data_IF_623959764417
#
_entry.id   IF_623959764417
#
_cell.length_a   1.000
_cell.length_b   1.000
_cell.length_c   1.000
_cell.angle_alpha   90.00
_cell.angle_beta   90.00
_cell.angle_gamma   90.00
#
_symmetry.space_group_name_H-M   'P 1'
#
loop_
_entity.id
_entity.type
_entity.pdbx_description
1 polymer ?
#
# COMPACT_ATOMS: atom_id res chain seq x y z
N UNK A 1 -1.20 -9.30 -19.85
CA UNK A 1 -1.89 -8.11 -18.87
C UNK A 1 -1.04 -8.19 -17.60
N UNK A 2 -1.21 -7.41 -16.72
CA UNK A 2 -0.49 -6.49 -16.23
C UNK A 2 -1.22 -7.08 -14.71
N UNK A 3 -0.58 -7.81 -13.75
CA UNK A 3 -1.23 -7.81 -12.29
C UNK A 3 -0.45 -7.03 -11.48
N UNK A 4 -1.43 -6.35 -10.72
CA UNK A 4 -1.23 -5.59 -10.26
C UNK A 4 -1.34 -5.86 -8.62
N UNK A 5 -0.98 -6.52 -7.52
CA UNK A 5 -1.18 -6.33 -6.27
C UNK A 5 -1.53 -5.75 -4.99
N UNK A 6 -2.55 -5.14 -4.64
CA UNK A 6 -2.60 -4.36 -3.40
C UNK A 6 -2.30 -4.73 -1.95
N UNK A 7 -1.38 -4.50 -1.35
CA UNK A 7 -0.85 -5.68 -0.30
C UNK A 7 -0.13 -4.70 1.27
N UNK A 8 -1.16 -5.19 2.21
CA UNK A 8 -0.83 -4.19 4.06
C UNK A 8 -1.31 -5.19 4.48
N UNK A 9 -0.71 -5.72 5.58
CA UNK A 9 -0.88 -6.63 6.65
C UNK A 9 -1.97 -6.01 7.43
N UNK A 10 -2.07 -4.10 8.13
CA UNK A 10 -3.39 -3.82 8.10
C UNK A 10 -4.05 -3.40 8.05
N UNK A 11 -5.58 -3.49 8.89
CA UNK A 11 -6.90 -3.28 8.00
C UNK A 11 -7.01 -1.60 7.94
N UNK A 12 -7.77 -0.97 7.55
CA UNK A 12 -7.77 0.41 6.85
C UNK A 12 -6.67 1.24 6.03
N UNK A 13 -5.49 0.28 5.87
CA UNK A 13 -4.28 0.96 5.25
C UNK A 13 -5.04 1.19 3.92
N UNK A 14 -6.14 1.27 3.31
CA UNK A 14 -7.05 2.23 2.13
C UNK A 14 -6.72 1.38 0.52
N UNK A 15 -5.63 -0.68 0.85
CA UNK A 15 -5.87 -1.44 0.10
C UNK A 15 -7.41 -1.30 -1.46
N UNK A 16 -8.07 -1.37 -0.47
CA UNK A 16 -9.19 -1.30 -1.47
C UNK A 16 -9.90 -0.53 -2.09
N UNK A 17 -9.75 1.15 -1.67
CA UNK A 17 -9.91 2.19 -2.06
C UNK A 17 -8.96 2.49 -3.14
N UNK A 18 -7.62 1.88 -3.12
CA UNK A 18 -6.85 2.30 -4.18
C UNK A 18 -7.29 1.28 -5.36
N UNK A 19 -7.77 -0.28 -5.21
CA UNK A 19 -8.19 -1.26 -5.70
C UNK A 19 -9.14 -0.54 -6.65
N UNK A 20 -10.37 -0.07 -6.31
CA UNK A 20 -11.47 0.67 -7.01
C UNK A 20 -11.17 1.32 -7.75
N UNK A 21 -10.26 2.20 -7.21
CA UNK A 21 -9.96 3.57 -8.22
C UNK A 21 -8.70 3.35 -9.26
N UNK A 22 -7.79 2.26 -9.20
CA UNK A 22 -6.97 1.90 -10.27
C UNK A 22 -8.17 1.13 -11.36
N UNK A 23 -8.87 0.01 -10.73
CA UNK A 23 -9.84 -0.46 -11.94
C UNK A 23 -10.98 0.64 -12.51
N UNK A 24 -10.93 1.66 -12.01
CA UNK A 24 -11.92 2.41 -12.71
C UNK A 24 -11.04 3.35 -13.37
N UNK A 25 -9.93 3.51 -13.20
CA UNK A 25 -9.01 4.34 -14.30
C UNK A 25 -8.73 3.16 -15.36
N UNK A 26 -8.39 2.22 -15.25
CA UNK A 26 -7.92 1.55 -16.49
C UNK A 26 -9.53 1.08 -17.31
N UNK A 27 -10.44 0.91 -16.56
CA UNK A 27 -11.57 0.74 -17.32
C UNK A 27 -12.17 2.29 -18.46
N UNK A 28 -12.03 3.71 -17.59
CA UNK A 28 -11.92 4.03 -18.41
C UNK A 28 -10.71 4.84 -19.57
N UNK A 29 -10.03 4.36 -19.21
CA UNK A 29 -8.80 4.20 -20.08
C UNK A 29 -9.09 2.89 -21.30
N UNK A 30 -10.23 2.17 -21.86
CA UNK A 30 -10.81 1.23 -22.39
C UNK A 30 -10.13 0.46 -22.31
N UNK A 31 -9.63 -0.18 -21.26
CA UNK A 31 -8.61 -0.89 -21.14
C UNK A 31 -10.05 -1.84 -20.55
N UNK A 32 -9.31 -3.82 -20.48
CA UNK A 32 -10.22 -4.32 -19.38
C UNK A 32 -9.65 -4.80 -18.13
N UNK A 33 -10.01 -4.34 -17.38
CA UNK A 33 -9.66 -4.85 -15.81
C UNK A 33 -10.58 -5.61 -15.64
N UNK A 34 -10.05 -6.57 -14.81
CA UNK A 34 -10.29 -7.29 -13.74
C UNK A 34 -9.67 -7.14 -12.48
N UNK A 35 -11.02 -7.11 -11.66
CA UNK A 35 -10.55 -6.39 -9.98
C UNK A 35 -10.87 -8.01 -9.00
N UNK A 36 -9.90 -8.64 -8.81
CA UNK A 36 -9.78 -9.70 -7.99
C UNK A 36 -10.19 -9.16 -6.45
N UNK A 37 -11.00 -9.90 -5.42
CA UNK A 37 -11.23 -9.58 -4.35
C UNK A 37 -10.79 -11.13 -3.57
N UNK A 38 -10.08 -10.56 -2.46
CA UNK A 38 -9.29 -11.75 -1.69
C UNK A 38 -9.59 -11.86 -0.17
N UNK A 39 -10.43 -10.46 -0.20
CA UNK A 39 -10.90 -10.36 1.67
C UNK A 39 -12.21 -10.92 1.54
N UNK A 40 -12.68 -11.61 2.54
CA UNK A 40 -13.53 -12.11 3.38
C UNK A 40 -14.96 -10.96 3.54
N UNK A 41 -14.25 -9.97 3.57
CA UNK A 41 -15.33 -8.86 3.61
C UNK A 41 -15.78 -8.11 2.36
N UNK A 42 -15.72 -8.45 1.13
CA UNK A 42 -15.73 -8.44 0.14
C UNK A 42 -16.31 -6.66 -0.26
N UNK A 43 -15.63 -6.48 -0.16
CA UNK A 43 -15.59 -4.80 -0.10
C UNK A 43 -15.28 -4.19 -1.59
N UNK A 44 -14.60 -4.93 -2.35
CA UNK A 44 -14.36 -4.65 -3.89
C UNK A 44 -15.75 -5.35 -4.70
N UNK A 45 -16.20 -6.06 -4.30
CA UNK A 45 -17.64 -7.21 -4.60
C UNK A 45 -18.45 -6.31 -4.63
N UNK A 46 -18.17 -5.51 -3.15
CA UNK A 46 -19.90 -4.80 -2.95
C UNK A 46 -19.77 -3.61 -4.02
N UNK A 47 -18.93 -2.71 -3.83
CA UNK A 47 -18.49 -1.66 -4.44
C UNK A 47 -19.34 -1.89 -6.12
N UNK A 48 -18.70 -3.14 -6.37
CA UNK A 48 -19.14 -3.44 -7.95
C UNK A 48 -20.33 -3.42 -8.02
N UNK A 49 -21.14 -3.90 -7.50
CA UNK A 49 -22.57 -4.42 -7.22
C UNK A 49 -23.14 -3.27 -7.06
N UNK A 50 -22.64 -2.01 -6.96
CA UNK A 50 -23.22 -0.70 -6.82
C UNK A 50 -23.09 0.20 -7.98
N UNK A 51 -22.43 -0.56 -9.25
CA UNK A 51 -21.71 0.23 -10.36
C UNK A 51 -23.26 0.59 -10.98
N UNK A 52 -23.25 1.72 -11.43
CA UNK A 52 -24.72 1.90 -12.38
C UNK A 52 -24.62 1.26 -14.12
N UNK A 53 -25.54 1.04 -14.54
CA UNK A 53 -25.64 0.63 -15.79
C UNK A 53 -24.92 1.60 -16.74
N UNK A 54 -24.05 1.58 -17.63
CA UNK A 54 -23.23 2.47 -18.64
C UNK A 54 -22.40 3.10 -18.03
N UNK A 55 -21.71 2.39 -16.60
CA UNK A 55 -20.06 2.94 -16.11
C UNK A 55 -19.34 1.73 -17.09
N UNK A 56 -17.93 2.38 -17.19
CA UNK A 56 -17.05 1.77 -18.04
C UNK A 56 -16.83 0.14 -17.64
N UNK A 57 -16.83 -0.84 -17.97
CA UNK A 57 -17.22 -2.25 -17.72
C UNK A 57 -15.62 -2.77 -16.63
N UNK A 58 -15.69 -3.18 -15.84
CA UNK A 58 -15.33 -3.79 -15.12
C UNK A 58 -15.56 -5.08 -14.18
N UNK A 59 -14.26 -6.38 -14.87
CA UNK A 59 -14.87 -7.68 -14.04
C UNK A 59 -14.48 -8.08 -13.27
N UNK A 60 -15.59 -8.73 -12.17
CA UNK A 60 -15.35 -8.91 -10.73
C UNK A 60 -14.76 -10.66 -10.41
N UNK A 61 -14.13 -10.58 -9.62
CA UNK A 61 -13.87 -12.33 -9.27
C UNK A 61 -13.77 -12.02 -7.56
N UNK A 62 -15.04 -12.65 -7.49
CA UNK A 62 -15.35 -12.41 -5.64
C UNK A 62 -14.26 -13.78 -4.88
N UNK A 63 -12.83 -13.95 -5.06
CA UNK A 63 -12.22 -15.14 -4.65
C UNK A 63 -11.93 -15.59 -3.32
N UNK A 64 -12.53 -15.05 -2.53
CA UNK A 64 -12.96 -15.10 -1.09
C UNK A 64 -13.96 -16.34 -0.93
N UNK A 65 -14.90 -16.40 -2.06
CA UNK A 65 -16.14 -17.30 -1.71
C UNK A 65 -15.64 -18.93 -2.20
N UNK A 66 -16.18 -19.86 -1.04
CA UNK A 66 -16.04 -21.12 -1.07
C UNK A 66 -17.32 -21.64 -1.55
N UNK A 67 -17.52 -21.71 -3.45
CA UNK A 67 -18.40 -22.35 -3.92
C UNK A 67 -18.20 -24.07 -4.46
N UNK A 68 -18.96 -24.34 -3.22
CA UNK A 68 -18.65 -25.66 -2.96
C UNK A 68 -19.05 -26.89 -4.39
N UNK A 69 -20.02 -25.89 -5.31
CA UNK A 69 -19.94 -26.70 -6.47
C UNK A 69 -19.34 -26.03 -7.42
N UNK A 70 -17.82 -25.86 -7.15
CA UNK A 70 -17.03 -25.32 -8.69
C UNK A 70 -15.57 -25.74 -7.44
N UNK A 71 -14.69 -25.80 -8.22
CA UNK A 71 -13.32 -25.98 -8.04
C UNK A 71 -12.40 -24.26 -7.79
N UNK A 72 -12.01 -24.29 -6.87
CA UNK A 72 -10.96 -22.74 -6.61
C UNK A 72 -10.33 -22.16 -7.82
N UNK A 73 -9.64 -23.29 -8.66
CA UNK A 73 -9.12 -23.00 -9.78
C UNK A 73 -9.87 -22.07 -10.44
N UNK A 74 -11.51 -22.60 -11.31
CA UNK A 74 -12.53 -22.41 -11.43
C UNK A 74 -13.18 -21.06 -11.23
N UNK A 75 -13.19 -20.99 -9.88
CA UNK A 75 -13.62 -19.57 -9.56
C UNK A 75 -12.85 -18.63 -9.33
N UNK A 76 -11.35 -18.96 -9.73
CA UNK A 76 -10.75 -17.67 -9.57
C UNK A 76 -10.34 -17.55 -10.81
N UNK A 77 -11.07 -17.85 -12.16
CA UNK A 77 -10.31 -18.21 -13.47
C UNK A 77 -10.42 -16.31 -14.14
N UNK A 78 -9.54 -15.86 -14.00
CA UNK A 78 -9.66 -14.54 -14.61
C UNK A 78 -9.44 -14.85 -16.65
N UNK A 79 -10.29 -13.88 -16.85
CA UNK A 79 -10.91 -13.89 -18.62
C UNK A 79 -9.61 -13.78 -19.20
N UNK A 80 -9.36 -14.02 -20.72
CA UNK A 80 -8.63 -14.78 -21.50
C UNK A 80 -8.26 -13.26 -21.96
N UNK A 81 -9.33 -12.02 -21.67
CA UNK A 81 -8.90 -10.67 -22.85
C UNK A 81 -8.86 -9.50 -21.28
N UNK A 82 -8.33 -9.95 -20.03
CA UNK A 82 -7.51 -9.41 -19.28
C UNK A 82 -6.80 -8.71 -19.52
N UNK A 83 -6.62 -6.80 -19.41
CA UNK A 83 -5.44 -6.42 -19.98
C UNK A 83 -4.78 -6.34 -18.12
N UNK A 84 -5.83 -5.63 -17.28
CA UNK A 84 -5.14 -5.47 -16.14
C UNK A 84 -5.90 -6.18 -15.02
N UNK A 85 -5.39 -7.46 -14.34
CA UNK A 85 -5.55 -7.47 -13.12
C UNK A 85 -4.89 -6.78 -12.06
N UNK A 86 -6.01 -6.19 -11.16
CA UNK A 86 -5.77 -5.81 -9.92
C UNK A 86 -6.64 -6.88 -8.94
N UNK A 87 -5.42 -7.15 -8.03
CA UNK A 87 -5.82 -8.03 -6.53
C UNK A 87 -5.78 -7.24 -4.97
N UNK A 88 -7.04 -7.13 -4.58
CA UNK A 88 -7.32 -6.37 -3.46
C UNK A 88 -6.66 -7.52 -2.60
N UNK A 89 -6.25 -7.61 -1.30
CA UNK A 89 -5.81 -8.43 -0.25
C UNK A 89 -6.38 -8.44 0.76
N UNK A 90 -7.12 -9.21 1.33
CA UNK A 90 -7.12 -8.97 2.59
C UNK A 90 -6.23 -8.60 3.90
N UNK A 91 -6.60 -7.95 4.87
CA UNK A 91 -5.45 -7.59 5.62
C UNK A 91 -4.58 -8.36 6.65
N UNK A 92 -5.52 -9.66 6.95
CA UNK A 92 -4.98 -10.53 7.77
C UNK A 92 -3.98 -11.69 7.02
N UNK A 93 -3.21 -11.29 5.89
CA UNK A 93 -2.80 -12.52 4.93
C UNK A 93 -1.69 -13.45 5.67
N UNK A 94 -1.58 -14.14 5.46
CA UNK A 94 -0.36 -15.43 6.01
C UNK A 94 0.62 -15.14 5.17
N UNK A 95 1.79 -14.60 5.83
CA UNK A 95 2.90 -14.38 5.34
C UNK A 95 3.45 -15.69 4.68
N UNK A 96 3.06 -17.46 4.45
CA UNK A 96 3.21 -18.13 3.69
C UNK A 96 2.82 -17.95 2.18
N UNK A 97 1.54 -17.30 2.22
CA UNK A 97 0.14 -17.15 0.81
C UNK A 97 1.43 -16.05 0.20
N UNK A 98 1.85 -15.09 0.69
CA UNK A 98 2.59 -14.13 -0.30
C UNK A 98 3.38 -14.36 -1.66
N UNK A 99 4.49 -15.74 -1.32
CA UNK A 99 5.07 -15.57 -2.66
C UNK A 99 3.37 -16.46 -3.55
N UNK A 100 2.63 -16.87 -3.76
CA UNK A 100 1.58 -17.29 -4.78
C UNK A 100 0.46 -16.00 -5.17
N UNK A 101 0.35 -15.55 -4.09
CA UNK A 101 -0.08 -14.07 -4.62
C UNK A 101 0.68 -13.04 -5.46
N UNK A 102 1.78 -12.80 -5.01
CA UNK A 102 2.79 -12.28 -5.72
C UNK A 102 3.30 -12.82 -7.26
N UNK A 103 2.86 -14.40 -7.61
CA UNK A 103 3.66 -14.71 -8.68
C UNK A 103 3.24 -14.08 -9.72
N UNK A 104 3.84 -14.13 -10.59
CA UNK A 104 3.78 -12.95 -12.19
C UNK A 104 3.09 -11.58 -11.51
N UNK A 105 3.39 -11.21 -10.54
CA UNK A 105 3.15 -9.77 -10.12
C UNK A 105 3.82 -9.08 -11.34
N UNK A 106 3.28 -7.57 -11.81
CA UNK A 106 4.20 -6.80 -12.40
C UNK A 106 4.57 -5.57 -11.67
N UNK A 107 3.43 -5.55 -10.42
CA UNK A 107 3.53 -4.53 -9.60
C UNK A 107 3.39 -4.97 -8.52
N UNK A 108 3.45 -4.66 -7.18
CA UNK A 108 3.03 -4.82 -5.62
C UNK A 108 3.12 -3.55 -5.22
N UNK A 109 1.68 -2.89 -4.52
CA UNK A 109 1.76 -1.94 -3.75
C UNK A 109 1.40 -1.78 -2.89
N UNK A 110 2.35 -1.15 -1.64
CA UNK A 110 1.73 -0.89 -0.50
C UNK A 110 1.69 0.54 0.44
N UNK A 111 0.23 0.63 0.03
CA UNK A 111 -0.11 1.54 0.84
C UNK A 111 0.27 1.44 2.31
N UNK A 112 0.55 2.64 3.11
CA UNK A 112 1.33 3.37 4.40
C UNK A 112 0.41 4.74 5.00
N UNK A 113 0.10 4.21 6.37
CA UNK A 113 -0.44 5.46 6.70
C UNK A 113 0.36 6.38 7.01
N UNK A 114 0.43 7.69 7.94
CA UNK A 114 1.07 8.17 8.44
C UNK A 114 0.87 8.19 10.13
N UNK A 115 1.58 6.88 10.39
CA UNK A 115 1.65 6.45 11.81
C UNK A 115 2.56 5.86 12.44
N UNK A 116 3.16 5.36 13.33
CA UNK A 116 4.30 4.92 13.73
C UNK A 116 4.36 3.66 13.07
N UNK A 117 2.90 3.19 13.76
CA UNK A 117 2.39 1.74 13.77
C UNK A 117 2.18 0.80 12.22
N UNK A 118 1.74 2.16 11.75
CA UNK A 118 1.20 1.64 9.99
C UNK A 118 2.68 1.44 9.32
N UNK A 119 4.01 2.60 9.89
CA UNK A 119 5.41 2.62 9.53
C UNK A 119 6.21 1.20 9.85
N UNK A 120 6.03 0.71 10.65
CA UNK A 120 6.46 -0.63 11.50
C UNK A 120 5.64 -1.99 10.93
N UNK A 121 4.12 -1.66 10.66
CA UNK A 121 3.51 -2.78 9.71
C UNK A 121 4.65 -2.72 7.94
N UNK A 122 4.08 -1.68 7.93
CA UNK A 122 4.59 -1.68 6.12
C UNK A 122 6.40 -2.01 6.16
N UNK A 123 7.05 -1.87 6.97
CA UNK A 123 8.42 -2.46 6.98
C UNK A 123 8.48 -3.79 6.99
N UNK A 124 7.62 -4.44 8.26
CA UNK A 124 7.52 -5.90 7.98
C UNK A 124 6.80 -6.30 6.63
N UNK A 125 6.30 -6.00 6.12
CA UNK A 125 5.37 -6.48 5.18
C UNK A 125 6.55 -6.42 3.88
N UNK A 126 7.11 -5.23 3.66
CA UNK A 126 8.19 -5.14 2.81
C UNK A 126 9.63 -6.22 2.95
N UNK A 127 9.75 -6.44 3.91
CA UNK A 127 10.61 -7.39 4.65
C UNK A 127 10.36 -8.95 3.89
N UNK A 128 9.06 -9.07 4.38
CA UNK A 128 8.76 -10.21 3.97
C UNK A 128 8.01 -10.34 2.68
N UNK A 129 8.10 -9.40 1.66
CA UNK A 129 8.15 -9.73 -0.12
C UNK A 129 9.37 -9.62 -0.21
N UNK A 130 10.75 -9.33 0.63
CA UNK A 130 11.88 -9.39 -0.30
C UNK A 130 12.40 -10.98 0.40
N UNK A 131 12.11 -11.21 1.60
CA UNK A 131 12.79 -12.32 2.14
C UNK A 131 11.95 -13.52 1.75
N UNK A 132 10.40 -13.66 2.16
CA UNK A 132 9.93 -14.94 1.73
C UNK A 132 9.32 -14.68 0.23
N UNK A 133 8.57 -13.83 -0.48
CA UNK A 133 7.92 -14.05 -1.88
C UNK A 133 9.30 -13.68 -2.80
N UNK A 134 10.80 -13.47 -1.81
CA UNK A 134 11.81 -13.20 -3.16
C UNK A 134 11.85 -12.50 -4.12
N UNK A 135 11.20 -11.47 -3.78
CA UNK A 135 10.89 -10.51 -4.76
C UNK A 135 12.05 -9.59 -4.76
N UNK A 136 13.26 -9.48 -5.92
CA UNK A 136 14.26 -9.07 -5.70
C UNK A 136 14.25 -7.27 -5.70
N UNK A 137 14.91 -6.50 -5.30
CA UNK A 137 14.68 -5.02 -5.23
C UNK A 137 14.97 -4.58 -6.58
N UNK A 138 16.24 -5.09 -7.51
CA UNK A 138 16.35 -5.17 -8.62
C UNK A 138 15.58 -5.15 -9.83
N UNK A 139 14.31 -6.10 -9.93
CA UNK A 139 12.95 -5.98 -10.30
C UNK A 139 12.21 -4.94 -10.15
N UNK A 140 12.37 -4.10 -9.60
CA UNK A 140 11.49 -2.66 -8.84
C UNK A 140 10.02 -3.10 -9.41
N UNK A 141 9.50 -3.98 -9.16
CA UNK A 141 8.54 -4.19 -8.58
C UNK A 141 7.28 -3.68 -7.50
N UNK A 142 8.15 -3.77 -6.51
CA UNK A 142 7.72 -3.50 -5.14
C UNK A 142 6.99 -1.87 -4.95
N UNK A 143 6.60 -1.10 -4.76
CA UNK A 143 6.17 0.06 -4.04
C UNK A 143 5.46 0.47 -3.51
N UNK A 144 5.31 2.07 -2.73
CA UNK A 144 4.84 2.50 -1.70
C UNK A 144 4.35 3.44 -2.24
N UNK A 145 2.54 3.68 -1.33
CA UNK A 145 1.95 4.68 -1.59
C UNK A 145 1.36 5.41 -0.28
N UNK A 146 2.21 6.48 0.12
CA UNK A 146 1.66 7.32 1.20
C UNK A 146 0.49 7.33 0.94
N UNK A 147 -0.89 6.85 1.92
CA UNK A 147 -1.77 7.32 2.10
C UNK A 147 -2.50 7.95 2.57
N UNK A 148 -3.60 8.40 2.69
CA UNK A 148 -4.08 9.73 3.90
C UNK A 148 -3.45 10.73 4.36
N UNK A 149 -2.54 11.40 3.49
CA UNK A 149 -1.60 12.24 4.27
C UNK A 149 -1.99 13.33 4.56
N UNK A 150 -1.34 14.18 5.24
CA UNK A 150 -1.55 15.45 5.75
C UNK A 150 -0.20 16.49 5.87
N UNK A 151 0.29 16.88 4.92
CA UNK A 151 1.96 16.97 4.03
C UNK A 151 2.97 17.59 4.97
N UNK A 152 1.82 18.73 6.05
CA UNK A 152 2.48 19.62 6.64
C UNK A 152 2.23 18.95 8.34
N UNK A 153 2.56 17.60 8.61
CA UNK A 153 2.89 17.16 9.59
C UNK A 153 3.79 16.48 9.94
N UNK A 154 4.30 16.22 11.46
CA UNK A 154 5.99 15.57 11.57
C UNK A 154 6.01 14.44 11.57
N UNK A 155 4.25 13.68 11.72
CA UNK A 155 4.40 12.43 11.05
C UNK A 155 4.66 11.80 9.89
N UNK A 156 4.13 12.94 8.56
CA UNK A 156 4.15 12.89 6.98
C UNK A 156 5.77 12.83 7.07
N UNK A 157 6.60 13.33 7.91
CA UNK A 157 8.28 13.81 7.64
C UNK A 157 8.96 12.32 8.45
N UNK A 158 8.71 12.04 8.96
CA UNK A 158 8.49 10.95 9.93
C UNK A 158 8.61 9.59 8.48
N UNK A 159 7.44 9.40 8.49
CA UNK A 159 7.10 8.28 7.40
C UNK A 159 7.83 8.95 6.00
N UNK A 160 8.38 9.93 5.44
CA UNK A 160 9.06 10.05 4.28
C UNK A 160 10.44 9.92 4.29
N UNK A 161 11.19 9.85 5.45
CA UNK A 161 12.52 9.87 5.98
C UNK A 161 12.72 8.45 6.08
N UNK A 162 11.84 7.39 6.76
CA UNK A 162 11.73 5.86 6.41
C UNK A 162 11.42 5.52 5.55
N UNK A 163 10.77 5.63 4.61
CA UNK A 163 10.67 5.22 3.20
C UNK A 163 11.66 5.40 2.34
N UNK A 164 12.51 6.39 2.84
CA UNK A 164 13.78 6.69 1.76
C UNK A 164 14.56 5.55 2.69
N UNK A 165 15.23 5.17 3.62
CA UNK A 165 15.76 4.21 4.25
C UNK A 165 15.30 2.68 3.35
N UNK A 166 14.06 2.38 2.80
CA UNK A 166 13.88 1.26 2.52
C UNK A 166 14.47 1.04 0.73
N UNK A 167 14.76 1.85 0.19
CA UNK A 167 14.88 2.06 -1.20
C UNK A 167 13.70 1.49 -1.72
N UNK A 168 12.85 1.70 -1.28
CA UNK A 168 11.30 1.42 -2.07
C UNK A 168 10.59 2.55 -2.62
N UNK A 169 10.80 2.69 -4.34
CA UNK A 169 10.15 4.00 -4.38
C UNK A 169 8.90 4.30 -4.05
N UNK A 170 8.49 5.19 -3.71
CA UNK A 170 7.23 5.71 -3.02
C UNK A 170 6.54 6.62 -4.28
N UNK A 171 5.43 6.08 -5.02
CA UNK A 171 4.80 6.33 -6.12
C UNK A 171 3.33 7.12 -6.17
N UNK A 172 2.58 7.36 -5.08
CA UNK A 172 1.99 8.62 -5.03
C UNK A 172 1.87 9.30 -3.79
N UNK A 173 1.75 10.28 -3.19
CA UNK A 173 0.96 10.41 -2.04
C UNK A 173 -0.47 11.09 -1.81
N UNK A 174 -0.97 10.39 -1.75
CA UNK A 174 -2.76 10.48 -1.46
C UNK A 174 -2.71 11.64 -0.61
N UNK A 175 -4.19 12.06 -0.39
CA UNK A 175 -4.23 13.29 0.72
C UNK A 175 -5.48 12.43 1.41
N UNK A 176 -6.29 12.84 2.37
CA UNK A 176 -7.37 11.95 3.22
C UNK A 176 -8.45 13.01 2.58
N UNK A 177 -9.01 12.77 1.70
CA UNK A 177 -10.27 13.21 0.78
C UNK A 177 -11.58 12.44 1.17
N UNK A 178 -12.36 13.67 1.45
CA UNK A 178 -14.21 13.05 1.11
C UNK A 178 -15.14 12.19 -0.41
N UNK A 179 -13.60 12.65 -1.06
CA UNK A 179 -13.65 12.23 -2.60
C UNK A 179 -13.98 10.73 -2.37
N UNK A 180 -12.67 10.42 -2.13
CA UNK A 180 -12.69 8.79 -1.70
C UNK A 180 -13.69 8.11 -1.26
N UNK A 181 -14.45 8.54 0.45
CA UNK A 181 -15.58 8.22 0.39
C UNK A 181 -16.83 7.72 -0.68
N UNK A 182 -16.81 9.61 -1.56
CA UNK A 182 -17.97 9.64 -2.09
C UNK A 182 -18.00 8.41 -3.64
N UNK A 183 -16.89 8.03 -3.68
CA UNK A 183 -16.83 6.68 -4.72
C UNK A 183 -16.66 5.52 -4.17
N UNK A 184 -16.47 5.10 -3.35
CA UNK A 184 -17.10 4.27 -2.69
C UNK A 184 -18.10 3.70 -2.51
N UNK A 185 -18.91 4.81 -2.06
CA UNK A 185 -20.54 4.47 -1.19
C UNK A 185 -21.39 4.92 -3.28
N UNK A 186 -21.26 4.88 -4.32
CA UNK A 186 -21.49 5.46 -5.04
C UNK A 186 -21.13 4.62 -6.30
N UNK A 187 -20.28 3.51 -6.26
CA UNK A 187 -19.70 2.12 -6.90
C UNK A 187 -19.04 3.10 -8.26
N UNK A 188 -18.39 4.32 -8.52
CA UNK A 188 -17.64 4.80 -8.82
C UNK A 188 -16.49 5.12 -8.60
N UNK A 189 -15.55 5.26 -9.50
CA UNK A 189 -14.08 5.95 -9.17
C UNK A 189 -13.13 6.93 -8.98
N UNK A 190 -12.30 7.79 -8.46
CA UNK A 190 -12.22 9.03 -9.25
C UNK A 190 -12.16 9.87 -10.17
N UNK A 191 -11.79 8.69 -11.37
CA UNK A 191 -11.34 9.13 -12.91
C UNK A 191 -12.94 8.94 -13.60
N UNK A 192 -14.00 8.46 -13.15
CA UNK A 192 -15.58 8.60 -13.11
C UNK A 192 -16.03 9.87 -12.60
N UNK A 193 -15.68 10.37 -11.92
CA UNK A 193 -16.38 11.77 -11.36
C UNK A 193 -16.22 13.17 -12.33
N UNK A 194 -16.73 14.49 -12.19
CA UNK A 194 -16.87 15.36 -12.73
C UNK A 194 -15.10 15.97 -12.71
N UNK A 195 -14.31 16.49 -13.47
CA UNK A 195 -13.13 16.81 -13.01
C UNK A 195 -12.80 17.84 -11.63
N UNK A 196 -13.46 19.00 -11.93
CA UNK A 196 -13.52 20.25 -11.43
C UNK A 196 -13.43 19.45 -9.92
N UNK A 197 -14.48 18.71 -9.70
CA UNK A 197 -14.57 18.42 -8.09
C UNK A 197 -12.98 17.38 -7.18
N UNK A 198 -12.68 16.64 -8.55
CA UNK A 198 -11.68 15.89 -8.17
C UNK A 198 -10.11 15.62 -8.86
N UNK A 199 -10.06 17.32 -8.68
CA UNK A 199 -9.00 17.38 -9.96
C UNK A 199 -7.29 17.38 -9.14
N UNK A 200 -7.58 17.95 -8.00
CA UNK A 200 -6.19 17.09 -7.11
C UNK A 200 -6.55 16.20 -6.53
N UNK A 201 -7.34 15.55 -6.60
CA UNK A 201 -7.27 14.08 -5.85
C UNK A 201 -6.20 13.23 -7.59
N UNK A 202 -7.11 13.69 -8.40
CA UNK A 202 -6.52 13.27 -9.50
C UNK A 202 -5.05 13.28 -9.75
N UNK A 203 -4.30 14.40 -9.50
CA UNK A 203 -3.12 14.98 -9.95
C UNK A 203 -1.83 13.78 -9.16
N UNK A 204 -2.89 13.69 -7.74
CA UNK A 204 -1.86 12.74 -7.03
C UNK A 204 -1.59 11.33 -7.43
N UNK A 205 -2.58 10.52 -8.34
CA UNK A 205 -2.05 9.33 -9.00
C UNK A 205 -1.90 9.43 -10.09
N UNK A 206 -1.17 10.63 -10.78
CA UNK A 206 -0.20 10.77 -11.83
C UNK A 206 1.20 9.54 -11.72
N UNK A 207 2.06 10.29 -10.68
CA UNK A 207 3.27 9.39 -10.05
C UNK A 207 2.52 7.78 -10.32
N UNK A 208 1.84 7.54 -9.93
CA UNK A 208 1.74 6.24 -9.79
C UNK A 208 1.36 5.69 -10.81
N UNK A 209 0.59 6.27 -12.04
CA UNK A 209 0.30 5.83 -13.13
C UNK A 209 1.02 5.43 -14.19
N UNK A 210 2.14 6.75 -14.06
CA UNK A 210 3.33 6.81 -14.89
C UNK A 210 4.50 5.36 -14.59
N UNK A 211 4.12 5.40 -13.19
CA UNK A 211 4.92 3.90 -12.72
C UNK A 211 4.72 3.05 -13.42
N UNK A 212 3.06 2.87 -12.85
CA UNK A 212 2.53 1.74 -13.61
C UNK A 212 2.94 1.59 -15.25
N UNK A 213 2.59 2.52 -16.03
CA UNK A 213 2.55 2.58 -17.21
C UNK A 213 4.50 2.22 -18.07
N UNK A 214 5.09 2.34 -17.51
CA UNK A 214 6.71 1.77 -17.66
C UNK A 214 6.98 0.48 -17.44
N UNK A 215 5.75 -0.46 -16.85
CA UNK A 215 5.91 -1.72 -16.20
C UNK A 215 4.75 -2.59 -16.95
N UNK A 216 4.62 -1.79 -18.32
CA UNK A 216 3.85 -2.52 -19.57
C UNK A 216 4.14 -3.18 -20.45
N UNK A 217 3.79 -4.59 -20.39
CA UNK A 217 4.28 -5.48 -22.06
C UNK A 217 3.72 -4.29 -22.78
N UNK A 218 5.07 -4.41 -24.33
CA UNK A 218 4.94 -3.45 -24.65
C UNK A 218 3.21 -3.21 -25.92
N UNK A 219 2.70 -3.96 -25.66
CA UNK A 219 0.97 -3.88 -26.83
C UNK A 219 0.11 -3.26 -26.93
N UNK A 220 0.52 -2.22 -26.18
CA UNK A 220 -0.66 -1.37 -26.01
C UNK A 220 -0.95 -0.17 -27.43
N UNK A 221 -2.20 -0.26 -27.85
CA UNK A 221 -2.57 0.49 -29.37
C UNK A 221 -1.85 2.22 -29.12
N UNK A 222 -1.72 2.87 -30.40
CA UNK A 222 -1.28 4.25 -29.82
C UNK A 222 -2.80 5.32 -29.90
N UNK A 223 -3.02 5.57 -29.17
CA UNK A 223 -4.51 6.50 -28.87
C UNK A 223 -5.48 6.21 -27.62
N UNK A 224 -4.83 5.54 -26.44
CA UNK A 224 -5.81 5.37 -25.44
C UNK A 224 -5.50 7.14 -24.89
N UNK A 225 -6.55 7.64 -24.51
CA UNK A 225 -7.39 8.90 -24.17
C UNK A 225 -6.53 9.46 -22.77
N UNK A 226 -4.75 9.19 -22.64
CA UNK A 226 -4.14 10.26 -22.39
C UNK A 226 -5.19 11.24 -21.61
N UNK A 227 -4.75 11.43 -20.20
CA UNK A 227 -5.47 13.24 -19.93
C UNK A 227 -4.98 14.04 -21.11
N UNK A 228 -5.45 14.66 -21.80
CA UNK A 228 -4.61 15.77 -22.80
C UNK A 228 -4.83 17.31 -21.91
N UNK A 229 -3.66 16.85 -20.97
CA UNK A 229 -3.37 18.38 -20.42
C UNK A 229 -2.82 18.95 -21.56
N UNK A 230 -3.49 19.88 -22.06
CA UNK A 230 -3.52 21.06 -22.68
C UNK A 230 -2.24 21.83 -22.33
N UNK A 231 -1.02 21.36 -22.00
CA UNK A 231 -0.02 21.65 -21.43
C UNK A 231 1.12 21.24 -22.11
N UNK A 232 2.05 21.31 -22.78
CA UNK A 232 2.98 20.92 -22.78
C UNK A 232 4.09 20.49 -21.90
N UNK A 233 4.41 19.22 -22.43
CA UNK A 233 5.20 18.78 -21.19
C UNK A 233 6.58 19.05 -21.83
N UNK A 234 6.91 20.28 -20.97
CA UNK A 234 8.33 20.67 -21.39
C UNK A 234 9.05 19.11 -20.70
N UNK A 235 9.15 18.60 -21.31
CA UNK A 235 10.55 17.58 -21.13
C UNK A 235 11.33 17.85 -19.98
N UNK A 236 10.84 17.69 -18.73
CA UNK A 236 11.67 17.57 -17.94
C UNK A 236 13.15 16.95 -18.48
N UNK A 237 14.87 17.22 -18.23
CA UNK A 237 15.99 17.11 -18.50
C UNK A 237 16.16 15.91 -17.74
N UNK A 238 16.17 14.30 -18.79
CA UNK A 238 16.46 13.26 -17.88
C UNK A 238 17.46 13.65 -16.76
N UNK A 239 17.29 13.77 -15.74
CA UNK A 239 18.47 14.00 -14.56
C UNK A 239 19.79 12.96 -15.35
N UNK A 240 20.42 13.50 -15.37
CA UNK A 240 21.99 12.69 -15.71
C UNK A 240 21.78 12.75 -14.21
N UNK A 241 22.57 11.03 -14.24
CA UNK A 241 23.40 10.80 -12.88
C UNK A 241 24.25 11.65 -12.44
N UNK A 242 24.37 12.10 -11.34
CA UNK A 242 25.28 12.64 -11.20
C UNK A 242 26.47 11.83 -10.82
N UNK A 243 27.36 12.05 -11.20
CA UNK A 243 29.09 11.62 -11.22
C UNK A 243 29.39 11.84 -10.07
N UNK A 244 28.99 10.31 -9.18
CA UNK A 244 30.25 9.81 -8.20
C UNK A 244 31.56 10.69 -7.91
N UNK A 245 31.27 11.56 -7.07
CA UNK A 245 32.71 12.15 -6.33
C UNK A 245 32.90 10.99 -6.00
N UNK A 246 34.67 10.57 -5.83
CA UNK A 246 35.37 9.82 -5.12
C UNK A 246 35.36 10.56 -3.87
N UNK A 247 35.02 9.86 -2.79
CA UNK A 247 35.87 10.18 -1.18
C UNK A 247 36.96 10.40 -1.21
N UNK A 248 37.44 11.91 -0.89
CA UNK A 248 39.14 11.98 -0.67
C UNK A 248 39.52 11.06 0.52
N UNK A 249 41.15 10.40 0.60
CA UNK A 249 41.22 9.99 1.58
C UNK A 249 41.31 10.68 3.02
N UNK A 250 40.62 9.89 3.80
CA UNK A 250 40.75 10.30 5.56
C UNK A 250 41.84 10.13 6.28
N UNK A 251 42.77 11.22 6.54
CA UNK A 251 43.68 10.71 7.45
C UNK A 251 43.85 10.16 8.54
N UNK A 252 44.64 9.26 8.97
CA UNK A 252 44.72 8.30 9.90
C UNK A 252 45.25 9.48 11.21
N UNK A 253 44.19 9.69 11.67
CA UNK A 253 45.00 10.35 13.16
C UNK A 253 44.44 9.13 14.28
N UNK A 254 45.78 8.58 14.54
CA UNK A 254 45.53 7.11 15.47
C UNK A 254 45.37 8.24 17.26
N UNK A 255 44.06 8.02 17.97
CA UNK A 255 44.10 8.34 19.23
C UNK A 255 44.36 7.44 20.36
N UNK A 256 45.10 6.98 21.56
CA UNK A 256 45.55 6.34 22.09
C UNK A 256 44.12 6.31 22.84
N UNK A 257 43.75 5.05 23.49
CA UNK A 257 42.27 4.87 24.51
C UNK A 257 42.91 5.10 25.74
N UNK A 258 41.71 5.79 26.62
CA UNK A 258 41.89 6.34 27.87
C UNK A 258 40.93 5.17 28.63
N UNK A 259 41.71 4.67 29.51
CA UNK A 259 41.10 3.49 30.46
C UNK A 259 40.49 4.45 31.43
N UNK A 260 39.59 4.78 31.96
CA UNK A 260 38.75 5.19 33.49
C UNK A 260 37.78 4.21 33.72
N UNK A 261 37.86 4.14 34.95
CA UNK A 261 37.88 3.08 35.90
C UNK A 261 36.11 2.87 36.28
N UNK A 262 35.49 1.66 36.62
CA UNK A 262 34.32 0.91 36.76
C UNK A 262 34.56 1.16 38.36
N UNK A 263 32.95 1.89 39.29
CA UNK A 263 32.90 2.06 40.38
C UNK A 263 32.12 1.18 40.21
N UNK A 264 31.69 0.00 41.11
CA UNK A 264 31.19 -0.70 41.75
C UNK A 264 30.25 -0.03 42.93
N UNK A 265 28.64 -0.12 42.45
CA UNK A 265 27.87 0.19 43.98
C UNK A 265 26.96 -0.39 44.31
N UNK A 266 27.09 -1.38 45.30
CA UNK A 266 26.18 -2.27 45.70
C UNK A 266 25.14 -1.92 46.34
N UNK A 267 24.05 -3.18 46.38
CA UNK A 267 22.85 -3.13 46.98
C UNK A 267 22.63 -2.43 48.47
N UNK A 268 21.60 -1.97 48.90
CA UNK A 268 20.79 -1.61 50.31
C UNK A 268 19.54 -2.55 50.27
N UNK A 269 19.42 -3.05 51.34
CA UNK A 269 18.74 -3.95 51.85
C UNK A 269 16.93 -3.41 51.97
N UNK A 270 16.30 -4.67 51.94
CA UNK A 270 14.83 -4.52 51.98
C UNK A 270 14.59 -4.38 53.77
N UNK A 271 13.76 -3.70 54.41
CA UNK A 271 12.42 -3.35 54.91
C UNK A 271 11.22 -4.01 54.80
N UNK A 272 11.41 -5.22 55.85
CA UNK A 272 10.04 -5.83 56.07
C UNK A 272 9.11 -4.45 56.75
N UNK A 273 7.57 -4.44 56.69
CA UNK A 273 7.03 -4.24 57.64
C UNK A 273 5.46 -5.02 57.37
N UNK A 274 4.77 -5.62 58.03
CA UNK A 274 3.84 -6.28 58.74
C UNK A 274 2.57 -5.83 58.44
N UNK A 275 1.44 -6.58 57.94
CA UNK A 275 0.09 -6.77 58.01
C UNK A 275 -0.37 -6.28 59.11
N UNK A 276 -1.77 -5.70 59.53
CA UNK A 276 -3.04 -7.30 59.15
C UNK A 276 -4.50 -6.11 58.87
N UNK A 277 -5.02 -7.18 58.14
CA UNK A 277 -6.33 -7.15 58.13
C UNK A 277 -7.59 -5.81 58.12
N UNK A 278 -8.23 -6.37 57.03
CA UNK A 278 -10.13 -6.13 57.57
C UNK A 278 -10.90 -6.63 56.56
N UNK A 279 -11.97 -7.41 57.20
CA UNK A 279 -12.71 -8.22 55.93
C UNK A 279 -14.12 -7.50 55.82
N UNK A 280 -14.73 -7.45 54.37
CA UNK A 280 -15.66 -6.85 54.07
C UNK A 280 -16.81 -7.55 54.22
N UNK A 281 -18.04 -6.32 54.54
CA UNK A 281 -19.50 -6.81 55.05
C UNK A 281 -20.21 -7.20 53.66
N UNK A 282 -21.22 -8.22 53.66
CA UNK A 282 -22.10 -8.32 52.85
C UNK A 282 -23.43 -7.73 51.55
N UNK A 283 -23.27 -8.59 51.07
CA UNK A 283 -24.54 -7.50 49.91
C UNK A 283 -25.98 -7.84 50.98
N UNK A 284 -26.94 -7.03 50.81
CA UNK A 284 -28.45 -7.54 50.61
C UNK A 284 -29.27 -7.61 49.49
N UNK A 285 -29.96 -8.80 49.03
CA UNK A 285 -30.75 -9.29 48.31
C UNK A 285 -32.02 -8.39 48.75
N UNK A 286 -33.19 -7.84 47.45
CA UNK A 286 -34.46 -8.31 47.73
C UNK A 286 -34.75 -6.64 46.90
N UNK A 287 -35.66 -7.22 46.00
CA UNK A 287 -36.56 -5.83 45.48
C UNK A 287 -37.09 -6.00 44.53
#
# INVERSE_FOLDING_TARGET
>A
MQKIVLLNPKGGSGKTTIAINLASYFAVCGLKPTLMDLDAQGSTTRWLSKRAKGQSEIHGIAAYERNSRVTRSFATRVPLDTERLIVDTAAALETQQLPDITRNATAVLVPVLPSDIDIHAAAKCISNLLLVAKIRREEQRIAVIANRVKKNTLIYKALMRFLETLNIPVVATLRDSQNYIRVAESGQGLFEMKPNQVREDMEQWLPLIGWLAQRRPLDIPPGTPGITSGTTMNTLPAAQPAAAAAPAPIASTVMSPVVSAVATAAPAPASDETDPATVPPAAPTLG
#
